data_IF_197382373446
#
_entry.id   IF_197382373446
#
_cell.length_a   1.000
_cell.length_b   1.000
_cell.length_c   1.000
_cell.angle_alpha   90.00
_cell.angle_beta   90.00
_cell.angle_gamma   90.00
#
_symmetry.space_group_name_H-M   'P 1'
#
loop_
_entity.id
_entity.type
_entity.pdbx_description
1 polymer ?
#
# COMPACT_ATOMS: atom_id res chain seq x y z
N UNK A 1 -6.41 -31.34 -5.12
CA UNK A 1 -6.08 -31.66 -5.66
C UNK A 1 -7.44 -33.17 -6.85
N UNK A 2 -8.52 -32.53 -6.63
CA UNK A 2 -9.65 -32.91 -6.85
C UNK A 2 -9.49 -32.62 -8.76
N UNK A 3 -9.93 -34.15 -9.47
CA UNK A 3 -10.06 -34.00 -10.54
C UNK A 3 -10.68 -32.79 -11.42
N UNK A 4 -12.31 -32.84 -10.97
CA UNK A 4 -13.24 -32.22 -11.55
C UNK A 4 -12.90 -31.07 -11.07
N UNK A 5 -12.23 -30.30 -10.18
CA UNK A 5 -12.10 -28.96 -9.70
C UNK A 5 -11.01 -28.42 -11.11
N UNK A 6 -11.41 -27.31 -12.10
CA UNK A 6 -10.97 -27.21 -13.83
C UNK A 6 -10.02 -25.07 -12.88
N UNK A 7 -9.60 -24.55 -13.79
CA UNK A 7 -9.52 -23.19 -13.96
C UNK A 7 -10.65 -22.35 -14.08
N UNK A 8 -10.60 -21.43 -13.01
CA UNK A 8 -12.01 -20.52 -13.11
C UNK A 8 -13.08 -21.12 -11.85
N UNK A 9 -12.71 -22.13 -10.99
CA UNK A 9 -13.48 -22.38 -10.20
C UNK A 9 -13.44 -21.82 -8.85
N UNK A 10 -14.53 -21.16 -8.41
CA UNK A 10 -14.85 -21.19 -6.86
C UNK A 10 -14.94 -22.49 -5.74
N UNK A 11 -13.99 -22.33 -4.71
CA UNK A 11 -13.90 -23.31 -3.79
C UNK A 11 -14.12 -22.62 -2.68
N UNK A 12 -15.94 -23.23 -2.18
CA UNK A 12 -15.89 -22.34 -0.91
C UNK A 12 -15.25 -23.02 0.67
N UNK A 13 -14.97 -22.70 1.69
CA UNK A 13 -14.50 -23.25 2.45
C UNK A 13 -15.21 -22.67 3.71
N UNK A 14 -15.85 -23.63 4.25
CA UNK A 14 -16.69 -23.58 5.31
C UNK A 14 -15.82 -22.84 6.90
N UNK A 15 -16.50 -22.27 7.75
CA UNK A 15 -16.14 -21.89 8.57
C UNK A 15 -15.86 -23.31 9.35
N UNK A 16 -14.32 -23.12 10.35
CA UNK A 16 -13.67 -24.21 10.94
C UNK A 16 -11.93 -23.96 10.58
N UNK A 17 -11.51 -25.31 11.67
CA UNK A 17 -10.01 -24.93 11.38
C UNK A 17 -9.37 -26.35 10.80
N UNK A 18 -8.52 -25.74 9.64
CA UNK A 18 -8.52 -27.35 9.18
C UNK A 18 -6.65 -27.16 9.13
N UNK A 19 -6.63 -28.22 9.57
CA UNK A 19 -4.97 -28.20 10.20
C UNK A 19 -4.18 -28.77 9.30
N UNK A 20 -3.45 -28.22 8.00
CA UNK A 20 -3.30 -28.80 7.07
C UNK A 20 -2.36 -27.23 5.91
N UNK A 21 -1.32 -27.96 5.19
CA UNK A 21 -1.10 -27.28 4.60
C UNK A 21 -1.61 -27.14 2.86
N UNK A 22 -2.02 -26.36 2.67
CA UNK A 22 -2.48 -26.02 1.07
C UNK A 22 -1.99 -25.55 -0.10
N UNK A 23 -1.77 -26.20 -0.75
CA UNK A 23 -1.30 -25.73 -2.66
C UNK A 23 -1.97 -25.39 -3.42
N UNK A 24 -1.79 -24.58 -3.76
CA UNK A 24 -2.59 -24.23 -5.06
C UNK A 24 -2.34 -24.26 -6.28
N UNK A 25 -2.87 -25.07 -6.97
CA UNK A 25 -2.11 -25.42 -8.60
C UNK A 25 -2.55 -25.28 -9.77
N UNK A 26 -4.15 -24.95 -9.27
CA UNK A 26 -5.24 -24.46 -10.59
C UNK A 26 -5.43 -23.18 -10.26
N UNK A 27 -5.69 -22.03 -11.42
CA UNK A 27 -6.56 -21.28 -11.28
C UNK A 27 -7.30 -20.70 -10.80
N UNK A 28 -7.84 -21.05 -9.98
CA UNK A 28 -9.28 -20.67 -9.04
C UNK A 28 -9.42 -20.04 -8.27
N UNK A 29 -10.85 -19.49 -7.59
CA UNK A 29 -11.04 -18.71 -6.08
C UNK A 29 -11.05 -19.78 -4.89
N UNK A 30 -10.28 -19.85 -3.89
CA UNK A 30 -10.27 -20.16 -2.60
C UNK A 30 -10.73 -19.27 -1.53
N UNK A 31 -12.46 -19.64 -1.52
CA UNK A 31 -12.50 -18.50 -0.65
C UNK A 31 -13.19 -18.92 0.67
N UNK A 32 -13.18 -18.32 1.85
CA UNK A 32 -14.02 -18.45 3.39
C UNK A 32 -15.02 -17.93 3.19
N UNK A 33 -16.33 -18.54 3.70
CA UNK A 33 -17.58 -17.79 4.03
C UNK A 33 -17.37 -16.97 5.06
N UNK A 34 -16.47 -17.12 5.95
CA UNK A 34 -15.66 -15.81 6.68
C UNK A 34 -13.97 -16.10 7.10
N UNK A 35 -13.90 -14.85 7.98
CA UNK A 35 -12.34 -15.24 8.21
C UNK A 35 -12.14 -16.16 9.31
N UNK A 36 -13.56 -16.72 10.08
CA UNK A 36 -13.48 -18.31 10.73
C UNK A 36 -13.18 -19.53 9.52
N UNK A 37 -13.38 -19.35 8.52
CA UNK A 37 -12.39 -20.52 8.13
C UNK A 37 -11.62 -20.17 8.03
N UNK A 38 -10.05 -20.96 8.75
CA UNK A 38 -8.83 -20.92 9.73
C UNK A 38 -8.26 -22.66 8.56
N UNK A 39 -7.16 -22.06 8.03
CA UNK A 39 -6.17 -22.27 7.16
C UNK A 39 -4.99 -22.42 8.19
N UNK A 40 -4.90 -23.92 8.90
CA UNK A 40 -3.72 -23.37 10.16
C UNK A 40 -2.65 -25.16 9.48
N UNK A 41 -1.57 -24.56 9.11
CA UNK A 41 -0.43 -25.51 8.82
C UNK A 41 -0.06 -26.21 9.86
N UNK A 42 -0.12 -27.21 10.28
CA UNK A 42 0.79 -28.05 11.24
C UNK A 42 1.95 -28.03 11.76
N UNK A 43 2.59 -28.18 12.72
CA UNK A 43 4.02 -27.88 13.35
C UNK A 43 4.99 -28.68 12.68
N UNK A 44 5.72 -28.60 12.39
CA UNK A 44 7.26 -29.03 11.94
C UNK A 44 7.09 -30.15 10.82
N UNK A 45 6.43 -29.49 9.93
CA UNK A 45 5.47 -31.36 8.84
C UNK A 45 6.96 -30.92 7.54
N UNK A 46 7.71 -30.39 7.68
CA UNK A 46 8.72 -30.07 6.63
C UNK A 46 8.15 -29.23 4.98
N UNK A 47 6.88 -28.89 5.54
CA UNK A 47 7.01 -27.56 4.35
C UNK A 47 7.16 -26.15 5.56
N UNK A 48 7.27 -25.18 4.19
CA UNK A 48 7.91 -23.75 4.59
C UNK A 48 6.71 -22.96 4.59
N UNK A 49 5.32 -23.45 4.36
CA UNK A 49 4.28 -22.44 4.02
C UNK A 49 3.04 -23.28 4.26
N UNK A 50 2.51 -22.20 4.93
CA UNK A 50 0.67 -22.30 5.41
C UNK A 50 -0.17 -22.72 3.92
N UNK A 51 0.30 -21.89 3.19
CA UNK A 51 -0.66 -21.47 2.04
C UNK A 51 0.58 -21.62 0.81
N UNK A 52 0.31 -22.39 -0.38
CA UNK A 52 1.42 -22.20 -1.43
C UNK A 52 0.18 -22.15 -2.72
N UNK A 53 0.36 -20.90 -3.06
CA UNK A 53 0.67 -20.58 -4.43
C UNK A 53 0.84 -20.76 -5.61
N UNK A 54 0.88 -22.18 -6.37
CA UNK A 54 1.43 -22.85 -7.36
C UNK A 54 1.42 -22.16 -8.43
N UNK A 55 0.27 -21.77 -8.98
CA UNK A 55 -0.03 -21.40 -10.31
C UNK A 55 -0.51 -19.77 -10.24
N UNK A 56 -0.55 -18.98 -11.66
CA UNK A 56 -1.14 -17.87 -11.50
C UNK A 56 -2.94 -17.58 -12.16
N UNK A 57 -2.74 -16.21 -11.57
CA UNK A 57 -4.22 -16.26 -11.60
C UNK A 57 -4.94 -16.58 -10.74
N UNK A 58 -4.74 -16.66 -9.55
CA UNK A 58 -4.88 -17.12 -8.37
C UNK A 58 -5.92 -16.00 -7.29
N UNK A 59 -6.97 -16.60 -7.31
CA UNK A 59 -7.93 -15.63 -5.71
C UNK A 59 -7.79 -16.28 -4.32
N UNK A 60 -7.13 -15.53 -3.33
CA UNK A 60 -7.66 -16.29 -1.91
C UNK A 60 -7.97 -15.31 -1.14
N UNK A 61 -9.49 -15.58 -0.77
CA UNK A 61 -10.30 -14.45 0.15
C UNK A 61 -10.84 -14.92 1.21
N UNK A 62 -11.03 -14.19 2.44
CA UNK A 62 -12.10 -14.32 3.36
C UNK A 62 -11.39 -15.59 4.15
N UNK A 63 -10.70 -15.52 4.61
CA UNK A 63 -9.59 -16.50 5.15
C UNK A 63 -8.58 -16.46 5.89
N UNK A 64 -8.70 -17.07 7.35
CA UNK A 64 -7.70 -16.65 8.39
C UNK A 64 -6.28 -17.54 7.88
N UNK A 65 -5.53 -17.29 7.82
CA UNK A 65 -4.24 -18.40 7.24
C UNK A 65 -2.67 -18.09 8.54
N UNK A 66 -3.36 -19.04 9.13
CA UNK A 66 -1.87 -19.44 10.11
C UNK A 66 -1.08 -20.15 10.34
N UNK A 67 -0.42 -20.87 11.67
CA UNK A 67 0.63 -22.06 11.57
C UNK A 67 0.81 -22.67 13.02
N UNK A 68 0.91 -23.44 13.59
CA UNK A 68 1.31 -24.35 14.56
C UNK A 68 2.79 -23.67 15.10
N UNK A 69 2.94 -23.09 15.88
CA UNK A 69 3.70 -21.99 16.17
C UNK A 69 4.34 -22.80 17.48
N UNK A 70 3.97 -23.71 18.53
CA UNK A 70 4.33 -24.19 19.42
C UNK A 70 3.88 -23.26 21.08
N UNK A 71 3.93 -23.87 21.82
CA UNK A 71 3.41 -23.48 22.86
C UNK A 71 4.64 -22.55 23.93
N UNK A 72 5.79 -22.92 23.30
CA UNK A 72 7.55 -22.03 23.80
C UNK A 72 7.79 -21.20 23.08
N UNK A 73 8.88 -20.79 23.29
CA UNK A 73 9.94 -19.45 22.61
C UNK A 73 10.83 -20.49 21.72
N UNK A 74 11.09 -21.69 22.23
CA UNK A 74 11.90 -22.75 21.29
C UNK A 74 10.78 -23.37 20.47
N UNK A 75 10.24 -23.25 21.01
CA UNK A 75 9.36 -23.95 19.52
C UNK A 75 9.08 -23.46 18.17
N UNK A 76 8.98 -22.19 18.65
CA UNK A 76 8.43 -20.87 17.65
C UNK A 76 9.97 -20.81 16.66
N UNK A 77 10.62 -20.86 17.38
CA UNK A 77 12.31 -21.12 16.40
C UNK A 77 12.44 -22.18 16.00
N UNK A 78 11.77 -23.22 16.81
CA UNK A 78 12.05 -24.54 15.90
C UNK A 78 11.08 -24.87 14.60
N UNK A 79 10.49 -23.76 14.35
CA UNK A 79 9.09 -24.04 13.75
C UNK A 79 9.50 -24.25 11.94
N UNK A 80 9.82 -25.38 11.21
CA UNK A 80 9.51 -25.27 9.88
C UNK A 80 9.09 -24.51 8.81
N UNK A 81 7.92 -24.20 9.20
CA UNK A 81 7.16 -23.10 8.66
C UNK A 81 7.11 -21.95 8.97
N UNK A 82 7.72 -21.19 7.55
CA UNK A 82 8.17 -19.86 7.26
C UNK A 82 6.94 -19.00 6.90
N UNK A 83 6.40 -19.14 6.20
CA UNK A 83 5.28 -18.19 5.48
C UNK A 83 3.60 -18.45 5.51
N UNK A 84 2.97 -17.87 5.89
CA UNK A 84 1.97 -17.92 5.61
C UNK A 84 1.14 -18.01 4.52
N UNK A 85 1.39 -17.08 3.83
CA UNK A 85 0.79 -17.35 1.96
C UNK A 85 2.27 -16.79 1.20
N UNK A 86 2.62 -17.75 1.20
CA UNK A 86 3.92 -17.94 -0.33
C UNK A 86 3.24 -17.76 -1.89
N UNK A 87 3.32 -17.18 -3.09
CA UNK A 87 2.92 -16.68 -4.08
C UNK A 87 4.57 -16.39 -5.07
N UNK A 88 5.55 -17.11 -4.44
CA UNK A 88 7.06 -16.74 -5.82
C UNK A 88 7.07 -17.29 -7.08
N UNK A 89 7.16 -16.67 -7.65
CA UNK A 89 6.91 -16.26 -9.08
C UNK A 89 5.35 -16.87 -10.04
N UNK A 90 4.77 -15.98 -9.20
CA UNK A 90 3.36 -16.05 -9.88
C UNK A 90 2.63 -14.67 -10.24
N UNK A 91 1.82 -14.48 -11.17
CA UNK A 91 1.74 -13.33 -11.67
C UNK A 91 -0.10 -13.41 -10.93
N UNK A 92 -0.91 -12.56 -11.25
CA UNK A 92 -1.75 -11.99 -10.99
C UNK A 92 -2.63 -12.69 -9.88
N UNK A 93 -1.85 -12.47 -8.80
CA UNK A 93 -2.69 -12.68 -7.83
C UNK A 93 -3.30 -12.68 -7.12
N UNK A 94 -4.28 -12.69 -6.36
CA UNK A 94 -4.99 -11.77 -5.48
C UNK A 94 -5.53 -12.33 -4.08
N UNK A 95 -5.09 -11.76 -3.30
CA UNK A 95 -5.50 -12.06 -1.93
C UNK A 95 -6.04 -10.56 -0.95
N UNK A 96 -7.45 -11.05 -0.85
CA UNK A 96 -8.48 -10.43 -0.84
C UNK A 96 -9.51 -10.72 1.09
N UNK A 97 -9.27 -9.52 1.61
CA UNK A 97 -10.54 -10.03 2.93
C UNK A 97 -9.62 -11.00 4.02
N UNK A 98 -8.34 -10.93 3.98
CA UNK A 98 -7.54 -12.31 4.86
C UNK A 98 -7.59 -11.65 6.07
N UNK A 99 -7.32 -12.40 7.27
CA UNK A 99 -6.32 -12.78 8.43
C UNK A 99 -5.31 -13.27 8.38
N UNK A 100 -4.20 -12.79 8.29
CA UNK A 100 -2.39 -13.34 8.02
C UNK A 100 -2.13 -13.42 9.55
N UNK A 101 -1.69 -14.02 10.33
CA UNK A 101 -1.73 -13.91 11.23
C UNK A 101 -0.83 -15.45 12.46
N UNK A 102 0.31 -15.08 12.88
CA UNK A 102 1.53 -15.67 13.96
C UNK A 102 2.19 -16.71 12.89
N UNK A 103 2.86 -16.64 11.45
CA UNK A 103 3.39 -16.33 10.72
C UNK A 103 4.83 -16.07 10.74
N UNK A 104 6.08 -16.59 10.33
CA UNK A 104 7.90 -15.54 10.49
C UNK A 104 7.50 -14.63 9.53
N UNK A 105 7.14 -15.26 7.86
CA UNK A 105 6.54 -13.89 7.38
C UNK A 105 4.87 -14.28 7.17
N UNK A 106 4.12 -12.95 6.90
CA UNK A 106 2.55 -13.13 7.14
C UNK A 106 2.57 -13.73 5.34
N UNK A 107 3.23 -12.73 4.63
CA UNK A 107 3.04 -12.92 3.22
C UNK A 107 4.71 -12.75 2.60
N UNK A 108 4.77 -14.08 1.94
CA UNK A 108 6.45 -13.92 1.20
C UNK A 108 5.28 -13.68 -0.24
N UNK A 109 6.82 -12.84 -0.89
CA UNK A 109 6.42 -13.12 -2.61
C UNK A 109 7.71 -12.54 -3.55
N UNK A 110 8.14 -13.37 -4.26
CA UNK A 110 8.96 -13.11 -5.33
C UNK A 110 8.98 -13.09 -6.47
N UNK A 111 9.16 -11.97 -7.36
CA UNK A 111 9.29 -12.36 -8.61
C UNK A 111 7.59 -12.76 -8.90
N UNK A 112 6.85 -11.90 -8.60
CA UNK A 112 5.63 -11.94 -8.88
C UNK A 112 4.39 -10.95 -9.27
N UNK A 113 4.69 -10.31 -10.32
CA UNK A 113 4.09 -9.12 -10.73
C UNK A 113 2.49 -9.21 -10.72
N UNK A 114 1.94 -7.85 -10.55
CA UNK A 114 0.44 -7.50 -10.92
C UNK A 114 -0.53 -8.38 -10.19
N UNK A 115 0.46 -8.64 -8.32
CA UNK A 115 -0.47 -8.97 -7.18
C UNK A 115 -1.16 -8.14 -6.55
N UNK A 116 -2.29 -8.26 -6.54
CA UNK A 116 -3.57 -7.71 -5.26
C UNK A 116 -3.44 -8.14 -3.86
N UNK A 117 -3.29 -7.10 -3.03
CA UNK A 117 -3.72 -7.48 -1.72
C UNK A 117 -4.67 -6.58 -1.24
N UNK A 118 -5.64 -6.71 -0.90
CA UNK A 118 -6.70 -5.67 -0.55
C UNK A 118 -7.48 -5.98 0.29
N UNK A 119 -8.24 -5.15 1.47
CA UNK A 119 -8.64 -5.21 2.46
C UNK A 119 -8.27 -6.22 3.87
N UNK A 120 -6.78 -6.89 3.61
CA UNK A 120 -6.37 -7.71 4.53
C UNK A 120 -5.95 -7.47 5.96
N UNK A 121 -5.98 -7.83 6.69
CA UNK A 121 -5.20 -7.38 7.84
C UNK A 121 -4.10 -8.63 8.39
N UNK A 122 -2.94 -7.99 8.51
CA UNK A 122 -1.44 -8.89 8.37
C UNK A 122 -1.13 -8.33 9.58
N UNK A 123 -1.03 -9.05 10.83
CA UNK A 123 -0.61 -9.10 12.39
C UNK A 123 0.09 -10.23 12.93
N UNK A 124 0.70 -9.66 13.78
CA UNK A 124 1.36 -10.48 14.99
C UNK A 124 2.27 -11.48 14.24
N UNK A 125 2.34 -11.32 13.40
CA UNK A 125 4.06 -12.19 12.37
C UNK A 125 5.19 -11.61 12.66
N UNK A 126 6.04 -12.30 12.45
CA UNK A 126 7.36 -11.77 12.45
C UNK A 126 7.48 -10.66 11.84
N UNK A 127 7.73 -10.95 10.57
CA UNK A 127 7.71 -9.52 9.54
C UNK A 127 6.48 -10.15 8.78
N UNK A 128 5.35 -8.99 8.62
CA UNK A 128 4.18 -8.53 8.30
C UNK A 128 4.54 -9.10 6.34
N UNK A 129 4.75 -8.77 5.51
CA UNK A 129 4.82 -8.80 3.81
C UNK A 129 6.37 -8.69 3.68
N UNK A 130 6.70 -9.58 2.64
CA UNK A 130 8.54 -9.30 2.16
C UNK A 130 7.96 -9.35 0.84
N UNK A 131 8.58 -8.60 0.11
CA UNK A 131 9.00 -8.39 -1.69
C UNK A 131 10.25 -8.12 -2.03
N UNK A 132 10.38 -9.12 -2.80
CA UNK A 132 11.70 -9.18 -3.73
C UNK A 132 11.72 -9.35 -5.31
N UNK A 133 12.84 -9.18 -5.36
CA UNK A 133 12.83 -9.30 -7.00
C UNK A 133 12.30 -8.78 -7.90
N UNK A 134 11.05 -9.15 -8.89
CA UNK A 134 10.18 -8.41 -9.71
C UNK A 134 8.83 -8.66 -8.79
N UNK A 135 8.34 -7.16 -8.77
CA UNK A 135 7.46 -7.03 -8.10
C UNK A 135 6.59 -6.14 -8.71
N UNK A 136 6.73 -5.48 -9.99
CA UNK A 136 6.21 -4.65 -10.71
C UNK A 136 4.50 -4.68 -10.77
N UNK A 137 3.63 -3.70 -10.78
CA UNK A 137 2.11 -3.59 -11.12
C UNK A 137 1.52 -3.97 -9.61
N UNK A 138 2.08 -4.31 -8.48
CA UNK A 138 1.30 -4.47 -7.29
C UNK A 138 0.65 -3.49 -6.90
N UNK A 139 -0.81 -3.43 -6.67
CA UNK A 139 -1.58 -2.93 -6.19
C UNK A 139 -1.43 -3.49 -4.27
N UNK A 140 -1.40 -2.48 -3.57
CA UNK A 140 -1.77 -2.89 -2.54
C UNK A 140 -2.76 -1.42 -1.90
N UNK A 141 -3.89 -2.28 -1.11
CA UNK A 141 -5.30 -1.30 -0.73
C UNK A 141 -6.05 -1.21 0.10
N UNK A 142 -6.19 -0.67 1.35
CA UNK A 142 -6.68 -0.73 2.49
C UNK A 142 -6.77 -1.62 3.18
N UNK A 143 -5.39 -2.08 3.16
CA UNK A 143 -4.87 -3.49 4.05
C UNK A 143 -4.69 -2.47 5.58
N UNK A 144 -4.71 -3.00 6.36
CA UNK A 144 -4.25 -3.15 8.31
C UNK A 144 -2.85 -4.08 8.17
N UNK A 145 -1.60 -3.40 7.93
CA UNK A 145 -0.31 -4.23 8.30
C UNK A 145 0.09 -3.62 10.08
N UNK A 146 -0.07 -4.50 10.79
CA UNK A 146 0.40 -3.98 12.16
C UNK A 146 0.56 -4.76 13.06
N UNK A 147 1.22 -5.04 14.33
CA UNK A 147 2.06 -5.68 15.22
C UNK A 147 2.83 -6.42 14.97
N UNK A 148 3.00 -6.34 13.54
CA UNK A 148 4.06 -7.14 13.47
C UNK A 148 5.70 -7.13 14.05
N UNK A 149 6.50 -8.21 14.83
CA UNK A 149 7.68 -7.83 15.65
C UNK A 149 8.60 -7.90 14.68
N UNK A 150 9.08 -7.53 13.45
CA UNK A 150 10.22 -6.85 12.69
C UNK A 150 9.79 -5.88 12.32
N UNK A 151 8.69 -5.95 10.78
CA UNK A 151 8.77 -5.18 10.30
C UNK A 151 7.17 -5.28 9.65
N UNK A 152 6.67 -4.52 8.98
CA UNK A 152 5.24 -4.38 8.45
C UNK A 152 5.73 -4.76 7.08
N UNK A 153 5.69 -3.88 6.00
CA UNK A 153 6.47 -4.31 4.95
C UNK A 153 8.21 -4.37 4.51
N UNK A 154 8.53 -5.19 4.12
CA UNK A 154 9.72 -5.22 3.50
C UNK A 154 10.15 -5.21 2.04
N UNK A 155 10.83 -4.42 1.55
CA UNK A 155 11.26 -4.57 -0.03
C UNK A 155 12.94 -4.93 0.57
N UNK A 156 13.29 -6.42 0.63
CA UNK A 156 14.66 -6.95 1.07
C UNK A 156 15.50 -7.02 -0.27
N UNK A 157 16.61 -6.23 -0.53
CA UNK A 157 17.27 -6.18 -1.38
C UNK A 157 18.62 -6.68 -0.90
N UNK A 158 18.48 -7.46 0.50
CA UNK A 158 19.93 -8.46 0.56
C UNK A 158 19.87 -9.73 -0.05
N UNK A 159 18.77 -10.31 -0.91
CA UNK A 159 18.66 -11.37 -1.68
C UNK A 159 19.11 -10.71 -3.27
N UNK A 160 18.56 -10.00 -3.48
CA UNK A 160 18.76 -9.73 -5.32
C UNK A 160 18.23 -8.06 -5.37
N UNK A 161 18.71 -7.69 -6.73
CA UNK A 161 17.63 -6.01 -6.79
C UNK A 161 16.18 -6.58 -7.04
N UNK A 162 15.95 -5.47 -6.83
CA UNK A 162 14.09 -5.22 -6.88
C UNK A 162 13.72 -4.27 -7.72
N UNK A 163 12.65 -5.07 -8.83
CA UNK A 163 11.66 -4.44 -9.92
C UNK A 163 10.39 -4.40 -9.42
N UNK A 164 10.20 -2.60 -9.04
CA UNK A 164 8.96 -2.49 -8.42
C UNK A 164 8.13 -1.50 -9.43
N UNK A 165 8.44 -1.53 -10.44
CA UNK A 165 7.62 -0.17 -11.62
C UNK A 165 6.04 -0.41 -11.57
N UNK A 166 5.62 0.72 -11.60
CA UNK A 166 4.26 1.18 -11.63
C UNK A 166 3.08 0.66 -10.12
N UNK A 167 4.44 0.09 -8.69
CA UNK A 167 3.30 -0.38 -7.98
C UNK A 167 2.66 0.97 -7.19
N UNK A 168 1.78 0.03 -6.43
CA UNK A 168 0.27 1.28 -5.89
C UNK A 168 0.40 0.61 -4.39
N UNK A 169 1.35 1.39 -3.65
CA UNK A 169 1.14 0.72 -1.84
C UNK A 169 0.01 2.36 -1.21
N UNK A 170 -1.11 2.09 -1.62
CA UNK A 170 -1.80 3.85 -1.17
C UNK A 170 -3.10 3.27 -0.51
N UNK A 171 -3.36 4.12 0.66
CA UNK A 171 -4.60 3.72 1.52
C UNK A 171 -4.76 2.53 2.20
N UNK A 172 -3.38 2.00 3.26
CA UNK A 172 -2.96 1.11 3.93
C UNK A 172 -3.09 1.70 5.48
N UNK A 173 -3.18 1.27 6.33
CA UNK A 173 -2.40 1.49 7.58
C UNK A 173 -1.44 0.38 8.03
N UNK A 174 -0.36 0.91 8.14
CA UNK A 174 1.04 0.66 8.57
C UNK A 174 1.23 0.98 9.51
N UNK A 175 1.18 0.25 11.04
CA UNK A 175 1.24 0.73 12.48
C UNK A 175 1.45 -0.45 13.20
N UNK A 176 2.35 0.26 14.12
CA UNK A 176 2.41 -0.26 15.41
C UNK A 176 3.59 -1.66 15.25
N UNK A 177 4.55 -1.98 14.02
CA UNK A 177 4.94 -2.78 13.43
C UNK A 177 6.62 -2.19 14.23
N UNK A 178 7.37 -2.80 14.80
CA UNK A 178 8.57 -3.20 15.91
C UNK A 178 9.90 -2.20 15.73
N UNK A 179 10.17 -2.15 14.06
CA UNK A 179 11.28 -2.00 13.69
C UNK A 179 11.49 -1.08 12.71
N UNK A 180 9.76 -1.14 11.66
CA UNK A 180 9.78 -0.39 11.09
C UNK A 180 8.21 -0.52 9.94
N UNK A 181 7.64 0.57 9.77
CA UNK A 181 6.02 0.53 8.84
C UNK A 181 6.84 0.15 7.48
N UNK A 182 8.13 0.34 6.58
CA UNK A 182 8.23 0.58 5.62
C UNK A 182 9.76 0.10 5.71
N UNK A 183 10.56 -0.88 5.00
CA UNK A 183 11.80 -1.45 5.05
C UNK A 183 12.31 -1.37 3.97
N UNK A 184 13.22 -0.51 3.35
CA UNK A 184 14.16 -0.94 2.21
C UNK A 184 15.25 -1.45 2.41
N UNK A 185 15.54 -2.87 3.01
CA UNK A 185 16.46 -3.29 3.57
C UNK A 185 17.94 -3.41 2.10
N UNK A 186 18.68 -3.29 2.57
CA UNK A 186 20.05 -3.18 1.50
C UNK A 186 21.39 -3.57 2.54
N UNK A 187 21.27 -4.29 3.09
CA UNK A 187 22.64 -4.37 4.14
C UNK A 187 23.76 -5.49 4.09
N UNK A 188 23.65 -6.62 3.44
CA UNK A 188 24.17 -7.26 3.05
C UNK A 188 24.92 -7.48 1.29
N UNK A 189 24.15 -6.48 0.56
CA UNK A 189 24.34 -6.62 -0.84
C UNK A 189 24.44 -5.13 -1.68
N UNK A 190 25.12 -4.47 -0.90
CA UNK A 190 25.19 -2.90 -1.34
C UNK A 190 25.16 -2.18 -2.38
N UNK A 191 25.92 -3.33 -3.69
CA UNK A 191 25.15 -3.37 -5.19
C UNK A 191 23.98 -3.44 -5.55
N UNK A 192 23.18 -4.29 -4.54
CA UNK A 192 21.76 -4.32 -4.84
C UNK A 192 20.79 -3.10 -5.56
N UNK A 193 20.41 -2.38 -6.51
CA UNK A 193 19.11 -1.25 -6.39
C UNK A 193 18.15 -1.94 -6.33
N UNK A 194 17.12 -0.85 -6.33
CA UNK A 194 15.41 -1.12 -6.75
C UNK A 194 15.11 -0.05 -7.75
N UNK A 195 14.30 -0.54 -8.92
CA UNK A 195 13.81 0.28 -9.53
C UNK A 195 12.01 0.56 -9.07
N UNK A 196 11.63 1.81 -8.63
CA UNK A 196 10.52 2.60 -7.97
C UNK A 196 9.84 3.24 -8.85
N UNK A 197 10.35 3.37 -10.39
CA UNK A 197 9.95 4.33 -11.47
C UNK A 197 8.38 3.83 -12.06
N UNK A 198 7.90 5.10 -11.48
CA UNK A 198 6.21 4.95 -11.06
C UNK A 198 5.29 4.31 -10.20
N UNK A 199 6.00 4.13 -9.07
CA UNK A 199 5.72 4.10 -7.97
C UNK A 199 4.67 4.84 -7.13
N UNK A 200 3.99 4.54 -6.36
CA UNK A 200 3.35 5.56 -5.31
C UNK A 200 2.73 4.90 -4.19
N UNK A 201 3.10 5.51 -3.30
CA UNK A 201 3.41 5.04 -1.43
C UNK A 201 2.62 6.32 -0.57
N UNK A 202 1.73 6.99 -1.38
CA UNK A 202 0.84 8.16 -1.18
C UNK A 202 -0.46 7.90 -0.37
N UNK A 203 -0.91 8.14 0.42
CA UNK A 203 -2.19 8.31 1.49
C UNK A 203 -2.21 6.77 2.59
N UNK A 204 -1.04 6.43 2.63
CA UNK A 204 -0.80 5.57 3.87
C UNK A 204 -0.55 5.93 5.57
N UNK A 205 -1.08 5.57 6.62
CA UNK A 205 -1.42 5.73 7.62
C UNK A 205 -0.35 5.21 8.12
N UNK A 206 0.88 5.89 8.59
CA UNK A 206 1.98 4.71 8.96
C UNK A 206 2.38 5.19 10.87
N UNK A 207 1.11 5.90 11.50
CA UNK A 207 1.23 5.75 13.01
C UNK A 207 1.21 7.43 13.12
N UNK A 208 1.80 8.32 12.26
CA UNK A 208 1.64 9.52 12.39
C UNK A 208 2.10 10.27 10.73
N UNK A 209 1.70 11.75 11.29
CA UNK A 209 1.13 12.32 10.27
C UNK A 209 2.33 12.68 8.78
N UNK A 210 3.44 12.92 10.10
CA UNK A 210 4.44 12.98 9.40
C UNK A 210 5.73 12.37 9.38
N UNK A 211 5.61 10.86 8.96
CA UNK A 211 6.71 9.76 9.10
C UNK A 211 8.08 10.11 8.50
N UNK A 212 9.04 9.95 9.19
CA UNK A 212 10.26 10.40 9.18
C UNK A 212 10.43 9.14 8.16
N UNK A 213 11.50 9.74 7.23
CA UNK A 213 12.46 8.61 6.43
C UNK A 213 13.77 8.69 6.94
N UNK A 214 14.57 7.64 6.87
CA UNK A 214 15.47 7.79 7.81
C UNK A 214 16.49 6.15 7.04
N UNK A 215 17.37 6.92 6.22
CA UNK A 215 18.15 5.62 5.09
C UNK A 215 19.12 5.21 6.10
N UNK A 216 19.03 4.51 6.81
CA UNK A 216 20.34 3.47 7.66
C UNK A 216 19.52 2.28 7.81
N UNK A 217 19.78 1.19 8.23
CA UNK A 217 19.61 -0.11 8.62
C UNK A 217 18.55 0.31 9.68
N UNK A 218 17.40 -0.97 9.65
CA UNK A 218 16.37 -1.07 10.74
C UNK A 218 16.88 -1.32 11.96
N UNK A 219 18.44 -2.00 12.02
CA UNK A 219 18.82 -2.63 13.22
C UNK A 219 18.46 -3.61 14.05
N UNK A 220 17.74 -4.69 12.68
CA UNK A 220 17.10 -5.54 13.64
C UNK A 220 17.80 -6.49 14.30
N UNK A 221 18.04 -7.34 15.25
CA UNK A 221 18.47 -7.98 15.92
C UNK A 221 18.40 -9.06 15.60
N UNK A 222 18.89 -10.43 15.96
CA UNK A 222 19.31 -11.81 15.58
C UNK A 222 18.16 -12.97 15.58
N UNK A 223 17.71 -13.48 14.88
CA UNK A 223 16.32 -14.27 15.16
C UNK A 223 16.42 -14.45 16.65
N UNK A 224 17.42 -15.07 17.33
CA UNK A 224 17.11 -15.90 18.41
C UNK A 224 16.69 -15.17 19.60
N UNK A 225 16.84 -13.85 19.44
CA UNK A 225 17.06 -12.90 20.62
C UNK A 225 15.98 -12.14 20.03
N UNK A 226 15.03 -11.79 19.60
CA UNK A 226 13.67 -11.56 19.04
C UNK A 226 12.58 -12.42 19.70
N UNK A 227 11.99 -12.05 20.82
CA UNK A 227 10.72 -12.91 21.34
C UNK A 227 9.65 -12.18 20.72
N UNK A 228 8.87 -13.61 20.30
CA UNK A 228 7.46 -13.09 19.53
C UNK A 228 6.72 -12.70 20.60
N UNK A 229 5.83 -11.32 19.65
CA UNK A 229 4.46 -10.93 20.60
C UNK A 229 3.44 -12.08 21.40
N UNK A 230 3.60 -13.26 20.80
CA UNK A 230 3.07 -14.52 21.11
C UNK A 230 3.84 -15.01 22.74
N UNK A 231 4.83 -14.08 22.79
CA UNK A 231 5.58 -15.42 24.16
C UNK A 231 6.13 -13.93 24.82
N UNK A 232 5.25 -13.32 24.93
CA UNK A 232 5.72 -11.85 25.69
C UNK A 232 6.99 -11.21 25.14
N UNK A 233 7.39 -10.80 23.87
CA UNK A 233 8.14 -9.93 23.21
C UNK A 233 7.38 -8.60 23.29
N UNK A 234 7.76 -7.42 23.61
CA UNK A 234 7.46 -6.40 23.31
C UNK A 234 8.08 -5.59 22.29
N UNK A 235 7.20 -4.17 21.74
CA UNK A 235 7.81 -3.40 20.62
C UNK A 235 8.98 -2.87 21.50
N UNK A 236 10.03 -2.52 20.81
CA UNK A 236 11.13 -2.15 21.56
C UNK A 236 11.04 -0.56 21.57
N UNK A 237 9.78 -0.25 20.76
CA UNK A 237 9.49 1.38 21.00
C UNK A 237 10.76 2.88 20.57
N UNK A 238 11.35 1.85 19.42
CA UNK A 238 12.34 2.48 18.60
C UNK A 238 11.84 4.04 17.86
N UNK A 239 12.60 5.06 18.35
CA UNK A 239 12.18 6.09 17.39
C UNK A 239 12.70 5.94 15.64
N UNK A 240 11.45 6.77 15.50
CA UNK A 240 11.47 7.26 14.14
C UNK A 240 11.50 5.72 12.80
N UNK A 241 11.22 5.09 13.65
CA UNK A 241 11.39 3.63 12.58
C UNK A 241 9.83 3.68 11.91
N UNK A 242 9.25 4.68 10.98
CA UNK A 242 8.16 4.27 10.04
C UNK A 242 8.98 4.60 8.08
N UNK A 243 9.48 4.96 7.89
CA UNK A 243 10.23 4.24 6.59
C UNK A 243 11.49 4.37 6.97
N UNK A 244 12.17 3.29 6.87
CA UNK A 244 13.73 2.94 6.83
C UNK A 244 14.32 1.75 5.99
N UNK A 245 15.50 1.82 5.88
CA UNK A 245 16.38 1.43 5.01
C UNK A 245 17.31 2.05 4.37
N UNK A 246 18.88 1.25 4.00
CA UNK A 246 19.99 2.34 3.13
C UNK A 246 19.46 2.24 1.95
N UNK A 247 18.31 1.83 1.51
CA UNK A 247 17.57 2.17 0.37
C UNK A 247 16.54 3.26 0.16
N UNK A 248 15.59 3.61 1.22
CA UNK A 248 14.77 4.19 1.39
C UNK A 248 14.74 6.05 0.68
N UNK A 249 15.76 6.35 0.31
CA UNK A 249 15.59 7.94 -0.32
C UNK A 249 14.86 7.93 -1.65
N UNK A 250 14.52 7.08 -2.32
CA UNK A 250 13.82 7.23 -3.65
C UNK A 250 12.32 6.58 -3.78
N UNK A 251 11.56 6.94 -2.41
CA UNK A 251 10.14 6.62 -2.27
C UNK A 251 8.96 7.30 -2.30
N UNK A 252 7.84 7.80 -3.39
CA UNK A 252 7.13 8.50 -3.21
C UNK A 252 6.17 8.42 -2.02
N UNK A 253 6.55 8.80 -1.14
CA UNK A 253 5.13 8.47 0.00
C UNK A 253 4.31 9.24 0.56
N UNK A 254 4.88 10.71 0.14
CA UNK A 254 3.89 11.80 -0.15
C UNK A 254 2.98 11.93 -0.78
N UNK A 255 1.76 12.35 -0.43
CA UNK A 255 1.56 12.78 1.12
C UNK A 255 1.15 11.62 2.13
N UNK A 256 1.25 11.80 3.45
CA UNK A 256 0.83 10.13 4.40
C UNK A 256 -0.45 11.07 4.67
N UNK A 257 -1.01 9.88 5.53
CA UNK A 257 -2.53 10.36 5.82
C UNK A 257 -2.11 10.98 7.28
N UNK A 258 -2.90 11.83 7.55
CA UNK A 258 -2.79 13.11 9.20
C UNK A 258 -3.34 12.33 10.23
N UNK A 259 -4.44 11.32 9.66
CA UNK A 259 -4.88 10.45 10.47
C UNK A 259 -5.28 9.04 10.42
N UNK A 260 -5.00 8.02 11.11
CA UNK A 260 -5.24 6.81 11.10
C UNK A 260 -6.29 6.95 11.53
N UNK A 261 -7.76 7.22 11.94
CA UNK A 261 -8.91 6.56 12.25
C UNK A 261 -9.66 6.32 11.47
N UNK A 262 -10.02 4.73 11.81
CA UNK A 262 -11.00 3.76 10.70
C UNK A 262 -12.29 3.61 11.84
N UNK A 263 -13.57 4.47 10.95
CA UNK A 263 -14.96 4.84 11.30
C UNK A 263 -15.65 3.27 10.79
N UNK A 264 -15.22 3.11 9.79
CA UNK A 264 -16.40 1.86 8.88
C UNK A 264 -15.93 0.53 9.51
N UNK A 265 -17.15 -0.35 9.34
CA UNK A 265 -17.22 -1.13 9.81
C UNK A 265 -17.15 -2.86 8.44
N UNK A 266 -16.38 -1.84 7.41
CA UNK A 266 -15.93 -2.97 6.44
C UNK A 266 -14.90 -3.70 6.76
N UNK A 267 -14.78 -4.26 5.75
CA UNK A 267 -13.47 -5.06 5.77
C UNK A 267 -11.91 -4.48 5.23
N UNK A 268 -10.70 -4.39 6.36
CA UNK A 268 -9.71 -3.46 6.27
C UNK A 268 -9.82 -2.39 6.20
N UNK A 269 -8.50 -1.37 5.75
CA UNK A 269 -8.97 -0.26 6.23
C UNK A 269 -9.71 0.69 5.47
N UNK A 270 -10.55 1.74 6.04
CA UNK A 270 -11.10 2.32 5.90
C UNK A 270 -10.85 4.11 6.39
N UNK A 271 -9.86 5.01 5.62
CA UNK A 271 -9.94 5.92 6.67
C UNK A 271 -11.01 6.73 6.99
N UNK A 272 -10.70 7.69 7.63
CA UNK A 272 -12.34 8.86 7.74
C UNK A 272 -11.36 9.91 6.31
N UNK A 273 -12.49 10.26 5.76
CA UNK A 273 -12.28 10.86 4.60
C UNK A 273 -11.35 12.17 4.68
N UNK A 274 -10.93 12.84 3.59
CA UNK A 274 -9.90 14.37 3.74
C UNK A 274 -9.18 14.30 4.95
N UNK A 275 -8.58 13.13 4.91
CA UNK A 275 -6.92 12.83 5.75
C UNK A 275 -5.91 12.99 5.33
N UNK A 276 -6.42 12.55 3.25
CA UNK A 276 -4.66 13.02 3.08
C UNK A 276 -4.88 13.96 1.95
N UNK A 277 -4.23 14.93 2.21
CA UNK A 277 -3.96 16.37 1.72
C UNK A 277 -2.59 16.71 1.04
N UNK A 278 -2.77 15.91 -0.55
CA UNK A 278 -1.84 15.38 -1.78
C UNK A 278 -1.85 17.31 -2.19
N UNK A 279 -2.33 18.04 -1.99
CA UNK A 279 -2.13 19.42 -2.26
C UNK A 279 -1.65 20.33 -1.30
N UNK A 280 -0.54 21.09 -0.92
CA UNK A 280 -0.11 22.42 -0.36
C UNK A 280 0.27 23.58 -0.50
N UNK A 281 -0.43 24.67 0.00
CA UNK A 281 0.10 25.90 -0.36
C UNK A 281 1.38 26.39 0.58
N UNK A 282 2.60 25.89 0.34
CA UNK A 282 4.03 26.26 0.75
C UNK A 282 3.42 27.16 1.29
N UNK A 283 3.39 28.65 0.44
CA UNK A 283 3.50 29.90 1.31
C UNK A 283 2.99 30.18 2.64
N UNK A 284 1.71 29.40 2.87
CA UNK A 284 1.03 29.79 4.10
C UNK A 284 0.63 28.02 5.03
N UNK A 285 1.56 27.39 5.05
CA UNK A 285 1.82 25.99 5.24
C UNK A 285 0.37 25.53 5.21
N UNK A 286 -0.29 25.66 4.60
CA UNK A 286 -1.98 25.10 4.94
C UNK A 286 -2.11 23.85 3.78
N UNK A 287 -2.52 22.66 3.78
CA UNK A 287 -2.73 21.58 3.45
C UNK A 287 -4.56 21.08 2.70
N UNK A 288 -4.39 20.58 1.86
CA UNK A 288 -5.95 20.00 1.31
C UNK A 288 -6.24 18.90 0.66
N UNK A 289 -6.87 18.36 0.86
CA UNK A 289 -7.68 17.19 0.18
C UNK A 289 -7.86 17.20 -1.26
N UNK A 290 -8.23 18.84 -2.18
CA UNK A 290 -8.69 18.84 -3.32
C UNK A 290 -7.63 20.29 -3.39
N UNK A 291 -7.85 20.48 -5.00
CA UNK A 291 -7.50 21.44 -5.53
C UNK A 291 -8.46 22.77 -5.81
N UNK A 292 -9.87 22.28 -5.98
CA UNK A 292 -10.66 23.22 -5.29
C UNK A 292 -10.79 23.98 -4.01
N UNK A 293 -10.38 22.88 -2.84
CA UNK A 293 -10.54 23.38 -1.41
C UNK A 293 -9.09 24.17 -1.13
N UNK A 294 -8.15 23.93 -1.61
CA UNK A 294 -6.87 25.01 -1.92
C UNK A 294 -7.50 26.04 -2.49
N UNK A 295 -8.23 26.55 -3.31
CA UNK A 295 -7.96 27.52 -4.43
C UNK A 295 -9.39 28.49 -3.46
N UNK A 296 -10.15 27.81 -2.73
CA UNK A 296 -11.64 28.30 -1.89
C UNK A 296 -10.83 28.33 -0.37
N UNK A 297 -9.70 28.39 -0.11
CA UNK A 297 -9.28 28.51 1.16
C UNK A 297 -8.77 30.36 1.19
N UNK A 298 -9.58 30.96 2.35
CA UNK A 298 -9.64 32.15 2.28
C UNK A 298 -7.47 32.91 2.33
N UNK A 299 -6.79 31.93 3.37
CA UNK A 299 -5.69 32.13 3.64
C UNK A 299 -4.85 31.98 1.89
N UNK A 300 -4.83 31.30 1.13
CA UNK A 300 -4.65 31.56 -0.37
C UNK A 300 -5.18 32.78 -0.95
N UNK A 301 -3.80 33.13 -1.14
CA UNK A 301 -4.06 34.76 -1.94
C UNK A 301 -3.28 34.52 -3.49
N UNK A 302 -3.53 35.88 -3.88
CA UNK A 302 -2.90 35.81 -5.61
C UNK A 302 -1.38 35.87 -5.23
N UNK A 303 -0.02 35.42 -6.31
CA UNK A 303 0.86 34.93 -6.31
C UNK A 303 1.54 33.44 -5.33
N UNK A 304 0.83 32.83 -4.40
CA UNK A 304 0.76 32.13 -3.74
C UNK A 304 1.07 30.53 -4.86
N UNK A 305 1.75 29.74 -4.52
CA UNK A 305 2.36 28.77 -5.10
C UNK A 305 1.04 27.26 -4.48
N UNK A 306 0.71 26.32 -5.19
CA UNK A 306 0.22 25.19 -5.03
C UNK A 306 0.66 24.20 -5.50
N UNK A 307 1.29 22.94 -4.60
CA UNK A 307 1.82 21.81 -4.92
C UNK A 307 1.44 20.74 -4.83
N UNK A 308 1.27 20.11 -5.58
CA UNK A 308 0.14 18.90 -5.70
C UNK A 308 0.94 17.93 -5.99
N UNK A 309 1.34 16.79 -4.80
CA UNK A 309 1.78 15.45 -4.94
C UNK A 309 1.33 14.61 -5.88
N UNK A 310 2.17 13.42 -6.44
CA UNK A 310 2.02 12.65 -7.43
C UNK A 310 0.16 11.89 -7.23
N UNK A 311 -0.24 11.92 -7.96
CA UNK A 311 -1.75 11.46 -7.60
C UNK A 311 -2.69 11.61 -8.76
N UNK A 312 -4.30 10.69 -8.15
CA UNK A 312 -5.12 11.07 -9.47
C UNK A 312 -6.29 11.93 -9.25
N UNK A 313 -6.37 13.01 -9.32
CA UNK A 313 -7.53 14.42 -8.91
C UNK A 313 -8.57 14.39 -10.12
N UNK A 314 -9.53 13.91 -9.41
CA UNK A 314 -10.85 13.34 -10.16
C UNK A 314 -11.48 14.45 -9.57
N UNK A 315 -11.30 15.97 -10.49
CA UNK A 315 -12.54 17.11 -10.42
C UNK A 315 -12.10 17.92 -11.19
N UNK A 316 -13.13 18.41 -10.96
CA UNK A 316 -13.27 19.89 -11.76
C UNK A 316 -13.22 21.15 -10.68
N UNK A 317 -12.04 22.23 -11.81
CA UNK A 317 -11.67 22.67 -10.89
C UNK A 317 -12.31 24.37 -11.66
N UNK A 318 -12.48 24.88 -10.64
CA UNK A 318 -12.51 26.51 -10.41
C UNK A 318 -11.44 27.21 -10.41
N UNK A 319 -10.34 27.87 -11.23
CA UNK A 319 -9.33 28.66 -10.54
C UNK A 319 -9.67 30.35 -10.85
N UNK A 320 -10.24 30.88 -9.87
CA UNK A 320 -10.45 31.73 -9.45
C UNK A 320 -9.73 32.97 -8.67
N UNK A 321 -8.72 32.51 -8.30
CA UNK A 321 -7.56 33.32 -7.85
C UNK A 321 -6.43 32.76 -8.36
N UNK A 322 -5.39 34.03 -8.68
CA UNK A 322 -3.80 34.25 -9.76
C UNK A 322 -2.88 33.45 -8.36
N UNK A 323 -2.78 31.86 -8.74
CA UNK A 323 -2.08 31.23 -8.10
C UNK A 323 -1.07 30.52 -9.32
N UNK A 324 0.29 29.84 -8.55
CA UNK A 324 0.79 29.00 -9.21
C UNK A 324 0.16 27.15 -9.25
N UNK A 325 -0.24 26.59 -10.06
CA UNK A 325 -0.61 25.22 -9.50
C UNK A 325 0.51 24.29 -10.06
N UNK A 326 1.48 23.50 -9.44
CA UNK A 326 2.54 23.03 -9.79
C UNK A 326 2.38 21.39 -9.13
N UNK A 327 2.66 20.41 -10.22
CA UNK A 327 2.76 19.20 -10.10
C UNK A 327 4.06 18.79 -9.23
N UNK A 328 4.14 18.34 -8.23
CA UNK A 328 5.70 17.97 -7.73
C UNK A 328 5.63 16.51 -7.52
N UNK A 329 7.15 15.33 -7.40
CA UNK A 329 7.59 14.39 -7.65
C UNK A 329 7.77 13.95 -8.27
N UNK A 330 8.26 12.49 -9.01
CA UNK A 330 8.85 11.28 -9.95
C UNK A 330 7.79 11.48 -11.09
N UNK A 331 6.27 11.42 -10.39
CA UNK A 331 5.70 11.44 -11.40
C UNK A 331 4.81 12.92 -11.62
N UNK A 332 3.90 13.50 -12.70
CA UNK A 332 3.37 13.87 -12.92
C UNK A 332 1.83 13.70 -12.17
N UNK A 333 1.13 14.75 -11.79
CA UNK A 333 -0.27 14.39 -10.96
C UNK A 333 -1.65 14.27 -11.96
N UNK A 334 -1.85 13.60 -12.35
CA UNK A 334 -3.08 13.23 -13.29
C UNK A 334 -4.82 13.71 -12.71
N UNK A 335 -4.88 14.85 -13.37
CA UNK A 335 -6.08 15.80 -13.03
C UNK A 335 -7.09 14.86 -14.39
N UNK A 336 -7.92 14.57 -13.79
CA UNK A 336 -9.35 13.40 -14.49
C UNK A 336 -10.65 13.50 -13.51
N UNK A 337 -11.91 13.40 -14.56
CA UNK A 337 -13.32 13.58 -13.95
C UNK A 337 -13.81 12.73 -14.31
N UNK A 338 -14.46 12.02 -13.76
CA UNK A 338 -15.54 10.66 -13.77
C UNK A 338 -16.82 10.95 -13.41
N UNK A 339 -17.06 12.10 -13.07
CA UNK A 339 -18.63 12.36 -12.41
C UNK A 339 -19.34 12.94 -13.41
N UNK A 340 -20.25 13.36 -13.01
CA UNK A 340 -21.20 14.21 -13.81
C UNK A 340 -21.39 15.32 -13.59
N UNK A 341 -20.99 16.25 -14.48
CA UNK A 341 -20.40 17.89 -14.68
C UNK A 341 -21.37 18.40 -13.94
N UNK A 342 -20.54 19.29 -13.06
CA UNK A 342 -21.43 20.05 -12.14
C UNK A 342 -20.34 21.57 -11.47
N UNK A 343 -19.48 21.77 -12.41
CA UNK A 343 -18.71 23.40 -12.02
C UNK A 343 -19.59 24.01 -11.51
N UNK A 344 -19.46 24.45 -11.14
CA UNK A 344 -20.33 25.86 -10.45
C UNK A 344 -20.89 26.82 -12.05
N UNK A 345 -19.40 27.14 -12.91
CA UNK A 345 -19.87 27.94 -14.27
C UNK A 345 -20.48 27.06 -15.38
N UNK A 346 -21.57 25.98 -14.69
CA UNK A 346 -21.75 24.60 -15.94
C UNK A 346 -20.70 24.50 -17.18
N UNK A 347 -19.33 24.90 -17.15
CA UNK A 347 -18.32 24.69 -18.42
C UNK A 347 -17.80 23.55 -18.00
N UNK A 348 -17.85 22.75 -19.28
CA UNK A 348 -17.69 21.39 -19.39
C UNK A 348 -16.15 21.27 -19.66
N UNK A 349 -15.51 21.26 -18.68
CA UNK A 349 -14.24 21.57 -18.73
C UNK A 349 -13.57 20.97 -17.58
N UNK A 350 -12.13 20.05 -17.32
CA UNK A 350 -11.38 19.86 -16.36
C UNK A 350 -10.87 20.84 -15.14
N UNK A 351 -10.32 21.93 -15.86
CA UNK A 351 -10.17 23.77 -15.53
C UNK A 351 -11.29 24.79 -16.25
N UNK A 352 -11.40 24.97 -15.33
CA UNK A 352 -11.76 26.79 -15.91
C UNK A 352 -10.88 27.47 -15.31
N UNK A 353 -10.12 28.25 -15.79
CA UNK A 353 -9.71 29.77 -15.45
C UNK A 353 -10.07 31.17 -16.00
N UNK A 354 -10.41 31.58 -14.79
CA UNK A 354 -11.51 33.04 -14.51
C UNK A 354 -10.53 34.19 -14.48
N UNK A 355 -9.20 34.13 -13.92
CA UNK A 355 -8.37 35.03 -13.93
C UNK A 355 -7.13 35.28 -14.47
N UNK A 356 -6.45 36.32 -14.75
CA UNK A 356 -5.18 36.47 -15.22
C UNK A 356 -4.03 35.70 -14.51
N UNK A 357 -2.77 35.56 -14.72
CA UNK A 357 -1.51 35.36 -14.23
C UNK A 357 -1.77 34.25 -13.11
N UNK A 358 -2.32 32.89 -14.26
CA UNK A 358 -2.22 31.63 -13.34
C UNK A 358 -1.17 30.55 -14.28
N UNK A 359 -0.68 30.43 -13.42
CA UNK A 359 0.71 28.77 -14.26
C UNK A 359 -0.11 27.94 -13.74
N UNK A 360 -0.06 27.02 -14.71
CA UNK A 360 -0.32 25.67 -14.85
C UNK A 360 0.85 24.61 -15.30
N UNK A 361 1.81 24.01 -14.13
CA UNK A 361 2.62 23.25 -14.65
C UNK A 361 2.78 22.08 -13.82
N UNK A 362 3.33 21.08 -14.32
CA UNK A 362 3.79 19.64 -14.14
C UNK A 362 2.86 19.27 -14.00
N UNK A 363 1.27 19.23 -14.64
CA UNK A 363 0.24 18.45 -14.44
C UNK A 363 0.08 17.56 -16.01
N UNK A 364 -0.90 16.61 -15.63
CA UNK A 364 -1.03 15.43 -16.88
C UNK A 364 -2.60 15.68 -16.59
N UNK A 365 -3.02 15.98 -17.64
CA UNK A 365 -4.95 15.98 -18.31
C UNK A 365 -5.04 14.43 -18.85
N UNK A 366 -6.30 13.93 -18.00
CA UNK A 366 -7.00 12.85 -19.00
C UNK A 366 -8.20 13.21 -18.41
N UNK A 367 -8.65 13.64 -19.94
CA UNK A 367 -9.96 14.64 -19.91
C UNK A 367 -11.27 13.06 -20.85
N UNK A 368 -11.98 12.61 -19.79
CA UNK A 368 -13.67 11.99 -20.63
C UNK A 368 -14.17 12.98 -21.40
N UNK A 369 -13.70 13.07 -22.76
CA UNK A 369 -14.13 13.92 -24.05
C UNK A 369 -16.40 13.35 -24.06
N UNK A 370 -16.50 12.68 -23.59
CA UNK A 370 -17.71 12.14 -23.75
C UNK A 370 -18.75 12.98 -22.71
N UNK A 371 -18.10 13.60 -21.47
CA UNK A 371 -18.38 14.35 -20.40
C UNK A 371 -17.86 15.76 -20.35
N UNK A 372 -16.46 15.92 -20.81
CA UNK A 372 -16.61 17.56 -21.11
C UNK A 372 -15.43 17.45 -22.11
N UNK A 373 -15.55 18.91 -22.88
CA UNK A 373 -15.40 19.54 -23.93
C UNK A 373 -13.37 19.64 -23.87
N UNK A 374 -13.59 20.17 -23.12
CA UNK A 374 -11.59 20.22 -22.98
C UNK A 374 -11.10 20.11 -21.85
N UNK A 375 -9.15 20.35 -21.25
CA UNK A 375 -8.85 19.99 -20.28
C UNK A 375 -9.13 21.70 -19.55
N UNK A 376 -8.85 22.27 -20.15
CA UNK A 376 -8.84 23.86 -19.87
C UNK A 376 -9.72 24.87 -20.80
N UNK A 377 -10.43 24.92 -20.18
CA UNK A 377 -11.37 26.55 -20.82
C UNK A 377 -10.23 27.77 -19.39
N UNK A 378 -9.65 28.89 -20.61
CA UNK A 378 -9.44 29.93 -20.07
C UNK A 378 -9.80 31.04 -20.44
N UNK A 379 -10.57 32.27 -19.84
CA UNK A 379 -10.86 32.91 -20.16
C UNK A 379 -10.30 34.79 -19.81
N UNK A 380 -9.40 34.55 -18.45
CA UNK A 380 -8.30 35.62 -18.87
C UNK A 380 -7.44 35.82 -19.37
N UNK A 381 -6.91 36.74 -19.58
CA UNK A 381 -5.69 37.36 -20.51
C UNK A 381 -4.31 37.46 -20.39
N UNK A 382 -3.73 36.91 -20.84
CA UNK A 382 -2.39 36.81 -20.27
C UNK A 382 -2.06 35.21 -19.50
N UNK A 383 -2.10 33.99 -19.81
CA UNK A 383 -2.31 32.63 -19.49
C UNK A 383 -0.76 31.88 -20.54
N UNK A 384 0.09 31.73 -19.45
CA UNK A 384 1.38 31.05 -19.90
C UNK A 384 0.96 29.63 -19.25
#
# INVERSE_FOLDING_TARGET
NDASTVNGDVIEVGNGTYNENVSIIKSVTVQGVSTAAIIKAPYNNGNDNAVVIGTDNVTLKNLTITRNYGTTVEEWYASTVNQGVNFNSRSNVRLEGLLITGNRNGIYCANSPNATIINCTIEANRTGIQFTHNVSGLIMTNNIVRNNFTHGIVFNLDTAPITATNIKVQNNSITGNWYSQLNFQRNAHPSNVADFTGASFGCNWYGIANPALNPISAGEPGYAVQAPSQFTGTNPNLANRYIVGTQAIAIPFSPALEDGTDTKADTGFQPVGNTCTPVINPTRNTYFATIQAAINDASTLAGDTLTLSSGVYNEQVLVNKSVVIKGIGATKPEISFTGVPALASTKLTTFEVTVPDVTIEGLKFKVDLTKLGSAILARGANLS
#
